data_IF_657205791440
#
_entry.id   IF_657205791440
#
_cell.length_a   1.000
_cell.length_b   1.000
_cell.length_c   1.000
_cell.angle_alpha   90.00
_cell.angle_beta   90.00
_cell.angle_gamma   90.00
#
_symmetry.space_group_name_H-M   'P 1'
#
loop_
_entity.id
_entity.type
_entity.pdbx_description
1 polymer ?
#
# COMPACT_ATOMS: atom_id res chain seq x y z
N UNK A 1 -13.84 10.38 -11.21
CA UNK A 1 -12.74 11.61 -10.29
C UNK A 1 -11.28 11.25 -11.29
N UNK A 2 -10.80 12.54 -11.41
CA UNK A 2 -9.55 12.53 -11.50
C UNK A 2 -8.65 12.61 -9.67
N UNK A 3 -7.54 12.29 -10.17
CA UNK A 3 -6.34 12.28 -9.44
C UNK A 3 -6.50 13.55 -7.99
N UNK A 4 -6.95 14.50 -8.76
CA UNK A 4 -6.42 15.91 -7.83
C UNK A 4 -7.73 15.99 -7.11
N UNK A 5 -9.56 15.56 -7.85
CA UNK A 5 -10.61 15.59 -6.90
C UNK A 5 -10.22 14.62 -5.55
N UNK A 6 -9.59 13.70 -5.54
CA UNK A 6 -9.70 12.95 -4.70
C UNK A 6 -8.31 13.95 -3.31
N UNK A 7 -7.17 13.80 -3.99
CA UNK A 7 -6.31 14.59 -2.70
C UNK A 7 -6.10 15.89 -3.91
N UNK A 8 -6.19 17.01 -3.55
CA UNK A 8 -5.50 18.08 -4.09
C UNK A 8 -4.07 18.05 -4.13
N UNK A 9 -3.40 19.05 -5.08
CA UNK A 9 -1.86 19.21 -5.13
C UNK A 9 -1.35 19.76 -4.57
N UNK A 10 -2.08 20.95 -3.70
CA UNK A 10 -1.76 21.49 -2.61
C UNK A 10 -1.49 20.67 -1.24
N UNK A 11 -1.90 19.66 -0.97
CA UNK A 11 -2.24 18.34 0.27
C UNK A 11 -1.13 17.18 0.10
N UNK A 12 -0.61 16.99 1.23
CA UNK A 12 0.27 15.87 0.98
C UNK A 12 -0.35 14.21 1.65
N UNK A 13 -1.52 15.05 1.85
CA UNK A 13 -2.91 14.04 2.75
C UNK A 13 -3.90 14.17 2.79
N UNK A 14 -5.10 13.41 2.82
CA UNK A 14 -6.11 13.48 3.40
C UNK A 14 -6.92 12.66 4.26
N UNK A 15 -7.86 12.80 5.08
CA UNK A 15 -8.86 12.26 5.74
C UNK A 15 -9.51 10.84 4.96
N UNK A 16 -9.40 9.70 5.09
CA UNK A 16 -10.40 8.60 4.66
C UNK A 16 -10.79 7.99 5.53
N UNK A 17 -12.41 8.38 6.43
CA UNK A 17 -12.64 7.19 7.23
C UNK A 17 -12.61 7.33 8.46
N UNK A 18 -11.68 8.68 8.60
CA UNK A 18 -11.02 8.77 10.01
C UNK A 18 -9.18 8.27 9.75
N UNK A 19 -8.74 7.66 8.77
CA UNK A 19 -7.35 7.67 8.31
C UNK A 19 -6.92 8.44 7.62
N UNK A 20 -5.68 9.07 8.23
CA UNK A 20 -4.60 10.12 7.72
C UNK A 20 -4.32 9.14 6.18
N UNK A 21 -4.39 9.51 5.23
CA UNK A 21 -3.63 9.06 4.09
C UNK A 21 -2.94 10.03 3.33
N UNK A 22 -1.65 9.35 2.77
CA UNK A 22 -0.43 10.03 1.89
C UNK A 22 -0.67 9.83 0.72
N UNK A 23 -0.59 10.64 -0.14
CA UNK A 23 -0.78 10.99 -1.45
C UNK A 23 -0.02 9.91 -2.25
N UNK A 24 1.37 9.77 -1.76
CA UNK A 24 1.98 8.62 -1.80
C UNK A 24 2.21 6.62 -1.27
N UNK A 25 1.03 6.60 -0.61
CA UNK A 25 0.72 5.33 -0.28
C UNK A 25 0.90 4.40 -0.96
N UNK A 26 -0.10 4.90 -2.17
CA UNK A 26 -0.39 3.56 -3.39
C UNK A 26 0.87 3.45 -4.01
N UNK A 27 1.75 4.49 -4.31
CA UNK A 27 2.62 4.10 -4.98
C UNK A 27 3.81 3.33 -3.86
N UNK A 28 3.81 3.94 -2.88
CA UNK A 28 4.99 3.27 -1.91
C UNK A 28 4.64 1.64 -1.72
N UNK A 29 3.22 1.19 -2.01
CA UNK A 29 2.86 -0.05 -1.89
C UNK A 29 3.37 -0.85 -2.60
N UNK A 30 2.92 -0.86 -3.60
CA UNK A 30 3.56 -1.26 -5.21
C UNK A 30 5.12 -1.54 -5.35
N UNK A 31 5.59 -0.35 -4.67
CA UNK A 31 7.47 -0.34 -5.00
C UNK A 31 7.56 -1.42 -3.82
N UNK A 32 7.11 -1.21 -2.73
CA UNK A 32 7.15 -2.70 -1.19
C UNK A 32 7.21 -3.91 -1.87
N UNK A 33 5.62 -4.17 -2.60
CA UNK A 33 4.95 -5.29 -3.18
C UNK A 33 6.09 -5.72 -3.80
N UNK A 34 6.39 -5.29 -5.21
CA UNK A 34 7.45 -5.41 -5.97
C UNK A 34 8.52 -5.99 -5.27
N UNK A 35 9.33 -5.53 -4.52
CA UNK A 35 10.35 -5.59 -3.56
C UNK A 35 10.31 -7.01 -2.74
N UNK A 36 9.10 -7.26 -1.95
CA UNK A 36 8.70 -8.23 -1.27
C UNK A 36 8.43 -9.74 -2.10
N UNK A 37 7.75 -10.02 -3.30
CA UNK A 37 8.03 -10.76 -4.44
C UNK A 37 8.98 -11.13 -5.30
N UNK A 38 10.19 -10.25 -5.12
CA UNK A 38 11.24 -10.61 -6.01
C UNK A 38 12.34 -11.42 -4.66
N UNK A 39 12.56 -12.52 -5.78
CA UNK A 39 13.41 -13.61 -5.12
C UNK A 39 14.79 -13.49 -4.38
N UNK A 40 15.06 -12.09 -5.65
CA UNK A 40 16.38 -11.68 -5.42
C UNK A 40 16.99 -10.28 -4.59
N UNK A 41 15.55 -10.31 -4.35
CA UNK A 41 15.43 -9.15 -2.57
C UNK A 41 16.60 -10.00 -1.50
N UNK A 42 17.51 -9.15 -0.92
CA UNK A 42 18.14 -9.24 -0.31
C UNK A 42 17.41 -9.30 1.32
N UNK A 43 17.34 -9.97 2.08
CA UNK A 43 16.52 -10.52 3.58
C UNK A 43 16.44 -8.81 4.06
N UNK A 44 17.33 -8.48 4.65
CA UNK A 44 16.71 -7.19 4.92
C UNK A 44 15.94 -6.24 4.20
N UNK A 45 16.28 -5.93 3.29
CA UNK A 45 15.33 -5.21 2.25
C UNK A 45 13.84 -5.84 1.99
N UNK A 46 14.30 -7.28 1.80
CA UNK A 46 12.35 -8.17 2.09
C UNK A 46 11.72 -7.22 3.77
N UNK A 47 12.45 -7.47 4.42
CA UNK A 47 11.84 -7.48 6.05
C UNK A 47 11.41 -6.24 6.12
N UNK A 48 12.10 -5.12 5.75
CA UNK A 48 11.86 -3.68 5.45
C UNK A 48 10.75 -3.59 4.83
N UNK A 49 10.72 -4.14 3.51
CA UNK A 49 9.18 -3.82 2.58
C UNK A 49 8.19 -4.71 3.02
N UNK A 50 7.84 -5.45 4.05
CA UNK A 50 6.73 -5.99 4.53
C UNK A 50 6.55 -5.46 5.92
N UNK A 51 7.80 -4.59 6.89
CA UNK A 51 7.52 -3.39 7.50
C UNK A 51 6.34 -2.53 7.01
N UNK A 52 7.10 -1.85 6.20
CA UNK A 52 6.46 -0.88 5.10
C UNK A 52 5.02 -1.44 4.36
N UNK A 53 4.91 -2.63 4.17
CA UNK A 53 3.23 -2.40 3.76
C UNK A 53 2.24 -2.93 4.46
N UNK A 54 2.70 -3.50 5.87
CA UNK A 54 2.10 -3.98 6.92
C UNK A 54 1.54 -2.48 7.68
N UNK A 55 2.12 -1.27 7.61
CA UNK A 55 2.14 -0.06 7.98
C UNK A 55 0.70 0.87 6.82
N UNK A 56 1.26 -0.01 5.61
CA UNK A 56 0.28 1.17 4.43
C UNK A 56 -1.04 0.63 4.58
N UNK A 57 -1.33 -0.88 5.08
CA UNK A 57 -2.61 -1.59 4.98
C UNK A 57 -3.99 -0.82 5.68
N UNK A 58 -3.69 -0.04 6.83
CA UNK A 58 -5.06 0.62 7.02
C UNK A 58 -5.72 1.84 5.97
N UNK A 59 -4.31 2.64 5.66
CA UNK A 59 -4.71 3.31 4.33
C UNK A 59 -5.19 2.77 3.28
N UNK A 60 -4.73 2.00 3.13
CA UNK A 60 -4.88 0.87 1.56
C UNK A 60 -6.50 0.42 1.98
N UNK A 61 -6.42 0.20 2.71
CA UNK A 61 -7.98 -0.30 3.61
C UNK A 61 -9.20 0.61 3.46
N UNK A 62 -9.23 1.98 4.15
CA UNK A 62 -9.55 3.05 4.22
C UNK A 62 -9.73 3.56 2.75
N UNK A 63 -9.01 3.44 1.72
CA UNK A 63 -9.15 3.99 0.30
C UNK A 63 -10.26 3.04 -0.38
N UNK A 64 -10.55 2.05 0.42
CA UNK A 64 -11.55 0.69 -0.34
C UNK A 64 -10.54 0.05 -1.41
N UNK A 65 -9.16 0.14 -1.48
CA UNK A 65 -8.61 -0.61 -2.49
C UNK A 65 -8.49 -1.87 -3.12
N UNK A 66 -8.99 -2.40 -1.84
CA UNK A 66 -9.40 -3.86 -1.92
C UNK A 66 -10.70 -4.49 -2.36
N UNK A 67 -11.56 -3.98 -2.33
CA UNK A 67 -13.44 -3.67 -2.77
C UNK A 67 -12.83 -3.61 -4.76
N UNK A 68 -12.15 -3.18 -4.98
CA UNK A 68 -12.08 -3.16 -6.42
C UNK A 68 -11.02 -4.05 -6.78
N UNK A 69 -9.89 -4.13 -6.44
CA UNK A 69 -8.27 -4.58 -7.12
C UNK A 69 -7.75 -6.14 -5.81
N UNK A 70 -7.72 -7.46 -6.67
CA UNK A 70 -6.80 -8.29 -5.81
C UNK A 70 -5.27 -7.99 -5.28
N UNK A 71 -4.68 -8.35 -4.81
CA UNK A 71 -3.02 -8.48 -5.12
C UNK A 71 -2.85 -9.67 -5.86
N UNK A 72 -1.86 -9.91 -6.62
CA UNK A 72 -2.46 -10.57 -7.58
C UNK A 72 -1.12 -12.16 -7.54
N UNK A 73 0.02 -11.49 -6.71
CA UNK A 73 0.71 -12.57 -6.12
C UNK A 73 0.30 -13.30 -5.08
N UNK A 74 -0.16 -14.87 -4.40
CA UNK A 74 -0.84 -16.00 -3.92
C UNK A 74 0.04 -15.34 -2.61
N UNK A 75 1.22 -15.70 -2.70
CA UNK A 75 2.35 -15.63 -1.30
C UNK A 75 1.75 -14.25 -0.45
N UNK A 76 2.39 -13.30 -1.39
CA UNK A 76 2.01 -11.93 -1.00
C UNK A 76 0.64 -11.72 -0.47
N UNK A 77 -0.37 -12.10 -1.16
CA UNK A 77 -1.72 -11.89 -0.64
C UNK A 77 -1.92 -12.52 0.42
N UNK A 78 -2.10 -13.96 0.58
CA UNK A 78 -2.13 -14.60 1.99
C UNK A 78 -1.45 -13.91 2.92
N UNK A 79 -0.12 -13.15 3.16
CA UNK A 79 0.59 -12.81 4.01
C UNK A 79 0.02 -11.26 4.41
N UNK A 80 -0.44 -10.58 3.63
CA UNK A 80 -1.39 -9.49 3.78
C UNK A 80 -2.36 -9.61 4.47
N UNK A 81 -3.21 -11.21 4.68
CA UNK A 81 -4.41 -11.02 5.12
C UNK A 81 -4.07 -11.15 6.32
N UNK A 82 -2.73 -11.79 6.97
CA UNK A 82 -2.19 -12.23 8.32
C UNK A 82 -1.38 -10.79 8.65
N UNK A 83 -1.17 -10.19 8.25
CA UNK A 83 -0.38 -8.52 8.46
C UNK A 83 -1.02 -7.79 9.24
#
# INVERSE_FOLDING_TARGET
MKAQDVLPDDRDSADFQGVTVRKGTVGAFLANARLWCDAATAPPARERAAADLREALPALRALGLFEVLEVRDPALRQWLETA
#
